data_IF_247180483939
#
_entry.id   IF_247180483939
#
_cell.length_a   1.000
_cell.length_b   1.000
_cell.length_c   1.000
_cell.angle_alpha   90.00
_cell.angle_beta   90.00
_cell.angle_gamma   90.00
#
_symmetry.space_group_name_H-M   'P 1'
#
loop_
_entity.id
_entity.type
_entity.pdbx_description
1 polymer ?
#
# COMPACT_ATOMS: atom_id res chain seq x y z
N UNK A 1 -11.65 -82.00 -26.80
CA UNK A 1 -12.71 -80.85 -25.97
C UNK A 1 -11.64 -79.69 -25.97
N UNK A 2 -12.26 -78.75 -27.02
CA UNK A 2 -12.00 -77.47 -27.13
C UNK A 2 -11.82 -76.41 -25.83
N UNK A 3 -11.37 -76.17 -24.98
CA UNK A 3 -11.62 -75.11 -24.31
C UNK A 3 -11.34 -73.82 -24.64
N UNK A 4 -12.88 -72.83 -24.96
CA UNK A 4 -12.21 -71.99 -25.07
C UNK A 4 -12.97 -70.21 -23.69
N UNK A 5 -11.38 -69.79 -23.58
CA UNK A 5 -11.42 -69.14 -22.46
C UNK A 5 -11.77 -68.17 -23.28
N UNK A 6 -13.26 -67.25 -22.83
CA UNK A 6 -13.32 -65.78 -23.07
C UNK A 6 -12.69 -64.92 -21.82
N UNK A 7 -11.84 -63.64 -22.36
CA UNK A 7 -11.95 -62.76 -21.30
C UNK A 7 -11.93 -61.62 -21.15
N UNK A 8 -12.65 -60.98 -20.51
CA UNK A 8 -13.71 -59.91 -20.57
C UNK A 8 -12.28 -58.86 -19.74
N UNK A 9 -12.25 -57.95 -20.56
CA UNK A 9 -10.98 -56.65 -20.06
C UNK A 9 -12.24 -55.72 -20.06
N UNK A 10 -12.39 -55.15 -18.63
CA UNK A 10 -13.27 -54.45 -18.16
C UNK A 10 -12.25 -52.87 -18.42
N UNK A 11 -12.54 -52.01 -19.44
CA UNK A 11 -12.24 -51.03 -19.18
C UNK A 11 -12.59 -49.91 -18.49
N UNK A 12 -11.98 -49.49 -17.33
CA UNK A 12 -12.13 -48.38 -16.39
C UNK A 12 -11.91 -47.07 -17.22
N UNK A 13 -12.89 -46.35 -17.24
CA UNK A 13 -12.85 -45.07 -17.47
C UNK A 13 -12.86 -44.48 -16.74
N UNK A 14 -11.61 -43.99 -15.92
CA UNK A 14 -10.99 -42.78 -14.83
C UNK A 14 -11.59 -41.61 -15.42
N UNK A 15 -12.51 -40.73 -15.41
CA UNK A 15 -12.76 -39.35 -15.54
C UNK A 15 -12.41 -38.32 -14.34
N UNK A 16 -11.45 -37.67 -15.09
CA UNK A 16 -10.23 -36.66 -14.40
C UNK A 16 -11.15 -35.76 -14.57
N UNK A 17 -11.58 -35.49 -13.54
CA UNK A 17 -12.74 -34.50 -13.01
C UNK A 17 -11.40 -33.33 -12.58
N UNK A 18 -11.54 -32.24 -13.62
CA UNK A 18 -10.24 -31.03 -13.56
C UNK A 18 -10.91 -30.41 -12.65
N UNK A 19 -11.06 -30.19 -11.67
CA UNK A 19 -11.13 -28.95 -10.69
C UNK A 19 -10.36 -27.66 -11.06
N UNK A 20 -10.94 -26.98 -12.08
CA UNK A 20 -10.26 -25.81 -12.60
C UNK A 20 -10.36 -24.98 -11.12
N UNK A 21 -9.68 -24.85 -10.26
CA UNK A 21 -10.03 -23.77 -8.89
C UNK A 21 -9.99 -22.75 -9.73
N UNK A 22 -11.55 -22.04 -9.73
CA UNK A 22 -11.46 -20.78 -10.19
C UNK A 22 -10.57 -19.66 -9.07
N UNK A 23 -9.64 -19.16 -9.87
CA UNK A 23 -9.03 -17.94 -8.90
C UNK A 23 -9.74 -17.42 -8.51
N UNK A 24 -9.76 -16.72 -7.27
CA UNK A 24 -10.75 -15.87 -6.64
C UNK A 24 -10.77 -14.76 -7.31
N UNK A 25 -12.12 -14.68 -7.30
CA UNK A 25 -12.69 -13.42 -8.03
C UNK A 25 -12.36 -11.70 -6.64
N UNK A 26 -10.86 -11.95 -6.01
CA UNK A 26 -10.43 -11.08 -5.19
C UNK A 26 -9.49 -9.96 -5.42
N UNK A 27 -9.40 -8.92 -5.56
CA UNK A 27 -8.78 -7.63 -5.08
C UNK A 27 -7.93 -8.37 -4.14
N UNK A 28 -6.70 -8.72 -4.43
CA UNK A 28 -5.44 -9.14 -3.47
C UNK A 28 -4.52 -7.81 -3.53
N UNK A 29 -4.10 -7.38 -2.19
CA UNK A 29 -3.39 -5.98 -1.83
C UNK A 29 -2.14 -7.14 -0.81
N UNK A 30 -1.26 -6.52 -1.18
CA UNK A 30 0.35 -6.91 -0.55
C UNK A 30 0.91 -5.63 -0.01
N UNK A 31 0.86 -5.51 1.65
CA UNK A 31 1.71 -4.59 2.34
C UNK A 31 2.84 -4.99 2.50
N UNK A 32 4.12 -4.92 1.72
CA UNK A 32 5.24 -5.82 1.85
C UNK A 32 7.00 -5.11 2.77
N UNK A 33 7.06 -5.04 3.53
CA UNK A 33 8.08 -4.81 4.68
C UNK A 33 9.17 -4.37 3.74
N UNK A 34 9.68 -3.21 3.69
CA UNK A 34 10.85 -2.36 3.05
C UNK A 34 11.43 -1.42 3.98
N UNK A 35 10.93 -1.73 5.46
CA UNK A 35 11.05 -1.04 7.04
C UNK A 35 10.83 0.43 7.24
N UNK A 36 10.01 0.96 6.60
CA UNK A 36 9.35 2.15 6.58
C UNK A 36 10.10 3.12 5.38
N UNK A 37 9.96 2.33 4.39
CA UNK A 37 9.33 3.20 3.28
C UNK A 37 8.29 2.81 2.92
N UNK A 38 7.62 2.91 1.55
CA UNK A 38 6.42 2.17 0.98
C UNK A 38 6.62 1.12 -0.09
N UNK A 39 6.06 -0.11 0.07
CA UNK A 39 5.64 -1.24 -0.73
C UNK A 39 4.35 -1.23 -0.99
N UNK A 40 2.92 -1.41 -1.39
CA UNK A 40 1.98 -1.93 -1.57
C UNK A 40 1.88 -2.32 -2.55
N UNK A 41 1.61 -3.66 -2.62
CA UNK A 41 0.87 -4.37 -4.58
C UNK A 41 -0.05 -4.29 -4.29
N UNK A 42 -0.54 -4.12 -5.43
CA UNK A 42 -2.72 -4.37 -5.87
C UNK A 42 -2.35 -4.89 -6.92
N UNK A 43 -3.41 -6.78 -6.99
CA UNK A 43 -3.44 -7.76 -7.99
C UNK A 43 -4.83 -7.53 -8.27
N UNK A 44 -5.54 -6.98 -9.42
CA UNK A 44 -6.84 -7.45 -9.80
C UNK A 44 -7.22 -8.33 -10.23
N UNK A 45 -8.28 -9.41 -10.21
CA UNK A 45 -8.98 -10.59 -10.62
C UNK A 45 -8.86 -10.74 -12.05
N UNK A 46 -7.99 -9.99 -12.86
CA UNK A 46 -7.58 -10.46 -14.18
C UNK A 46 -6.06 -10.67 -14.12
N UNK A 47 -5.68 -10.44 -13.32
CA UNK A 47 -3.85 -10.20 -13.04
C UNK A 47 -2.91 -9.73 -13.27
N UNK A 48 -3.92 -8.34 -13.72
CA UNK A 48 -3.04 -7.08 -14.02
C UNK A 48 -2.66 -6.15 -12.26
N UNK A 49 -1.41 -6.05 -12.52
CA UNK A 49 -0.82 -5.51 -11.13
C UNK A 49 -0.45 -4.32 -11.31
N UNK A 50 -0.41 -3.45 -9.76
CA UNK A 50 -0.58 -1.75 -9.50
C UNK A 50 0.59 -2.13 -8.63
N UNK A 51 1.65 -1.89 -8.60
CA UNK A 51 2.66 -1.46 -7.09
C UNK A 51 2.61 0.08 -7.24
N UNK A 52 2.70 0.63 -6.07
CA UNK A 52 3.09 1.47 -5.12
C UNK A 52 4.35 2.00 -4.04
N UNK A 53 5.14 2.58 -4.85
CA UNK A 53 6.66 2.76 -4.30
C UNK A 53 7.61 1.28 -4.39
N UNK A 54 8.86 1.59 -4.18
CA UNK A 54 9.97 0.56 -4.00
C UNK A 54 10.33 0.44 -3.13
N UNK A 55 10.13 1.25 -1.75
CA UNK A 55 11.05 1.17 -0.98
C UNK A 55 12.75 1.84 -0.94
N UNK A 56 13.41 1.31 -0.42
CA UNK A 56 14.82 1.49 -0.15
C UNK A 56 16.01 1.16 -0.87
N UNK A 57 16.87 1.71 -1.90
CA UNK A 57 18.31 1.15 -2.63
C UNK A 57 18.96 0.68 -1.38
N UNK A 58 20.14 0.23 -2.13
CA UNK A 58 21.51 -0.71 -0.95
C UNK A 58 21.24 -2.00 -0.67
N UNK A 59 22.05 -2.08 0.26
CA UNK A 59 21.47 -3.98 0.73
C UNK A 59 21.65 -5.20 -0.40
N UNK A 60 22.41 -5.01 -1.24
CA UNK A 60 22.49 -5.72 -2.70
C UNK A 60 20.83 -6.35 -3.18
N UNK A 61 20.12 -5.30 -2.68
CA UNK A 61 18.46 -5.09 -3.66
C UNK A 61 17.09 -6.02 -2.88
N UNK A 62 17.95 -5.94 -1.28
CA UNK A 62 16.52 -6.24 -0.36
C UNK A 62 15.31 -6.04 -0.72
N UNK A 63 15.54 -4.82 -0.42
CA UNK A 63 13.38 -4.05 -0.68
C UNK A 63 12.98 -5.00 -2.27
N UNK A 64 14.06 -4.78 -3.22
CA UNK A 64 13.44 -5.28 -4.50
C UNK A 64 13.19 -6.97 -4.71
N UNK A 65 14.18 -7.59 -3.53
CA UNK A 65 14.16 -9.23 -3.72
C UNK A 65 12.63 -9.44 -3.10
N UNK A 66 11.94 -8.72 -1.49
CA UNK A 66 11.14 -8.85 -1.28
C UNK A 66 10.01 -8.69 -1.76
N UNK A 67 10.12 -7.20 -2.65
CA UNK A 67 9.01 -7.10 -3.97
C UNK A 67 8.61 -7.99 -5.06
N UNK A 68 9.65 -9.09 -5.11
CA UNK A 68 10.01 -9.64 -6.30
C UNK A 68 9.31 -10.93 -5.27
N UNK A 69 9.38 -11.27 -4.02
CA UNK A 69 8.68 -12.33 -3.49
C UNK A 69 7.36 -12.26 -3.47
N UNK A 70 6.80 -11.16 -2.64
CA UNK A 70 5.14 -10.75 -3.13
C UNK A 70 4.73 -10.87 -4.45
N UNK A 71 5.45 -10.60 -5.18
CA UNK A 71 4.73 -10.40 -6.73
C UNK A 71 5.00 -11.91 -7.58
N UNK A 72 6.06 -12.32 -6.84
CA UNK A 72 5.79 -14.61 -6.95
C UNK A 72 4.98 -14.89 -5.91
N UNK A 73 4.42 -14.64 -4.88
CA UNK A 73 3.56 -15.12 -3.94
C UNK A 73 1.93 -15.02 -4.93
N UNK A 74 1.94 -13.52 -5.40
CA UNK A 74 0.88 -13.21 -6.15
C UNK A 74 1.00 -14.08 -7.64
N UNK A 75 1.79 -14.24 -8.47
CA UNK A 75 2.08 -15.23 -9.25
C UNK A 75 2.03 -14.44 -10.70
N UNK A 76 2.77 -13.28 -10.20
CA UNK A 76 3.25 -12.05 -11.35
C UNK A 76 4.49 -12.25 -11.83
N UNK A 77 4.87 -11.95 -13.18
CA UNK A 77 5.92 -12.33 -13.91
C UNK A 77 6.39 -10.71 -14.31
N UNK A 78 5.64 -9.75 -13.83
CA UNK A 78 5.98 -8.60 -14.19
C UNK A 78 5.14 -7.50 -12.94
N UNK A 79 5.45 -6.32 -13.29
CA UNK A 79 4.28 -5.05 -12.78
C UNK A 79 3.74 -4.50 -14.22
N UNK A 80 2.53 -4.34 -14.20
CA UNK A 80 2.09 -3.60 -15.01
C UNK A 80 2.20 -1.70 -14.93
N UNK A 81 1.77 -2.13 -13.97
CA UNK A 81 1.94 -0.30 -13.49
C UNK A 81 2.70 0.02 -11.85
N UNK A 82 3.64 1.18 -12.16
CA UNK A 82 4.29 1.62 -11.08
C UNK A 82 3.73 2.67 -10.64
N UNK A 83 3.43 3.06 -9.71
CA UNK A 83 3.23 4.22 -9.50
C UNK A 83 4.15 4.63 -8.17
N UNK A 84 5.10 5.91 -8.39
CA UNK A 84 6.10 6.41 -7.38
C UNK A 84 5.43 7.50 -6.69
N UNK A 85 5.07 7.64 -5.58
CA UNK A 85 4.58 8.65 -4.85
C UNK A 85 4.84 9.67 -4.66
N UNK A 86 6.00 9.78 -4.68
CA UNK A 86 7.33 11.10 -4.39
C UNK A 86 8.83 10.32 -4.45
N UNK A 87 9.55 11.64 -4.92
CA UNK A 87 10.48 11.09 -5.17
C UNK A 87 11.79 10.95 -3.84
N UNK A 88 11.12 10.35 -2.61
CA UNK A 88 12.00 10.19 -1.20
C UNK A 88 12.84 8.92 -1.40
N UNK A 89 13.50 8.48 -1.11
CA UNK A 89 14.47 7.36 -0.78
C UNK A 89 14.13 5.93 -0.38
N UNK A 90 13.14 6.10 0.11
CA UNK A 90 12.72 4.98 0.98
C UNK A 90 11.00 5.05 -0.03
N UNK A 91 11.19 5.64 -0.93
CA UNK A 91 9.64 5.18 -2.00
C UNK A 91 10.28 4.98 -3.22
N UNK A 92 11.24 6.08 -4.04
CA UNK A 92 11.68 5.89 -5.07
C UNK A 92 12.65 5.25 -5.48
N UNK A 93 13.53 4.93 -4.41
CA UNK A 93 15.25 4.65 -4.44
C UNK A 93 15.74 2.67 -4.78
N UNK A 94 14.33 1.76 -4.37
CA UNK A 94 14.43 0.84 -5.00
C UNK A 94 13.98 0.81 -6.45
N UNK A 95 13.50 1.29 -6.88
CA UNK A 95 13.13 1.34 -8.86
C UNK A 95 14.22 0.67 -9.24
N UNK A 96 15.44 0.96 -9.28
CA UNK A 96 16.18 0.61 -10.08
C UNK A 96 17.07 -1.08 -9.66
N UNK A 97 17.08 -1.25 -8.70
CA UNK A 97 17.46 -2.63 -8.37
C UNK A 97 16.19 -3.62 -8.69
N UNK A 98 14.68 -2.99 -8.45
CA UNK A 98 13.35 -3.84 -8.49
C UNK A 98 13.37 -3.78 -10.64
N UNK A 99 13.35 -3.49 -11.00
CA UNK A 99 13.46 -3.00 -12.56
C UNK A 99 14.85 -4.38 -12.95
N UNK A 100 16.00 -4.06 -12.57
CA UNK A 100 16.93 -5.45 -12.71
C UNK A 100 16.51 -6.87 -12.58
N UNK A 101 15.41 -6.77 -11.62
CA UNK A 101 14.42 -8.39 -10.98
C UNK A 101 13.11 -8.62 -11.81
N UNK A 102 12.43 -7.51 -11.85
CA UNK A 102 11.47 -7.80 -12.31
C UNK A 102 10.62 -6.58 -13.38
N UNK A 103 10.19 -6.79 -14.85
CA UNK A 103 10.01 -6.11 -15.89
C UNK A 103 8.80 -5.35 -14.97
N UNK A 104 9.08 -3.79 -15.46
CA UNK A 104 7.91 -2.85 -15.00
C UNK A 104 7.37 -2.00 -16.41
N UNK A 105 6.75 -2.20 -16.73
CA UNK A 105 5.70 -1.98 -17.80
C UNK A 105 5.22 -0.15 -17.84
N UNK A 106 4.66 -0.01 -16.89
CA UNK A 106 3.80 1.83 -16.88
C UNK A 106 4.89 2.55 -15.86
N UNK A 107 5.23 3.41 -15.72
CA UNK A 107 5.72 4.32 -14.54
C UNK A 107 4.65 5.73 -14.66
N UNK A 108 4.40 6.25 -13.58
CA UNK A 108 3.01 6.58 -13.34
C UNK A 108 4.21 7.75 -11.59
N UNK A 109 3.94 8.98 -12.09
CA UNK A 109 4.24 9.73 -10.98
C UNK A 109 3.94 11.02 -10.63
N UNK A 110 4.59 11.95 -10.46
CA UNK A 110 4.04 13.44 -10.30
C UNK A 110 4.75 14.68 -10.99
N UNK A 111 5.87 14.14 -11.73
CA UNK A 111 6.52 14.49 -12.54
C UNK A 111 8.15 14.80 -12.55
N UNK A 112 8.28 16.00 -11.49
CA UNK A 112 9.81 16.46 -11.00
C UNK A 112 9.92 16.78 -9.82
N UNK A 113 10.76 16.81 -9.13
CA UNK A 113 11.02 16.91 -7.80
C UNK A 113 11.63 18.04 -7.39
N UNK A 114 11.28 18.73 -6.18
CA UNK A 114 11.40 19.95 -5.42
C UNK A 114 12.69 19.93 -4.84
N UNK A 115 13.32 18.65 -4.17
CA UNK A 115 14.47 18.47 -3.54
C UNK A 115 15.59 19.46 -4.40
N UNK A 116 16.26 20.06 -3.93
CA UNK A 116 17.69 21.11 -4.03
C UNK A 116 18.86 19.59 -3.96
N UNK A 117 18.76 18.87 -2.57
CA UNK A 117 20.09 18.14 -2.00
C UNK A 117 20.56 17.48 -3.05
N UNK A 118 21.81 17.60 -3.31
CA UNK A 118 22.59 16.98 -4.18
C UNK A 118 22.20 14.87 -4.24
N UNK A 119 22.02 14.59 -3.53
CA UNK A 119 21.91 13.35 -2.91
C UNK A 119 20.28 12.74 -3.35
N UNK A 120 19.64 13.42 -3.12
CA UNK A 120 18.22 13.43 -3.62
C UNK A 120 17.84 13.37 -5.14
N UNK A 121 18.26 14.40 -5.85
CA UNK A 121 18.87 14.73 -7.26
C UNK A 121 19.09 13.53 -7.97
N UNK A 122 20.76 13.12 -7.54
CA UNK A 122 21.12 12.46 -8.23
C UNK A 122 20.65 11.03 -8.19
N UNK A 123 19.22 10.64 -6.95
CA UNK A 123 19.21 9.60 -7.04
C UNK A 123 17.46 9.64 -7.80
N UNK A 124 17.19 11.07 -8.41
CA UNK A 124 16.21 11.12 -8.68
C UNK A 124 16.50 11.17 -10.59
N UNK A 125 17.63 11.41 -10.72
CA UNK A 125 18.03 11.73 -12.01
C UNK A 125 18.77 10.11 -12.60
N UNK A 126 18.68 9.55 -11.70
CA UNK A 126 18.73 7.61 -12.26
C UNK A 126 17.59 7.27 -12.41
N UNK A 127 16.59 7.46 -11.76
CA UNK A 127 15.16 7.22 -11.77
C UNK A 127 14.66 7.64 -13.28
N UNK A 128 14.83 8.84 -13.27
CA UNK A 128 14.60 9.58 -14.53
C UNK A 128 14.92 8.47 -15.49
N UNK A 129 16.42 8.28 -15.55
CA UNK A 129 17.12 7.45 -16.94
C UNK A 129 16.57 6.46 -16.89
N UNK A 130 15.81 5.71 -15.74
CA UNK A 130 15.14 4.21 -15.63
C UNK A 130 13.91 4.24 -16.42
N UNK A 131 13.03 5.68 -15.85
CA UNK A 131 11.64 5.18 -16.66
C UNK A 131 11.72 5.58 -17.90
N UNK A 132 12.30 6.50 -18.91
CA UNK A 132 12.63 6.88 -19.74
C UNK A 132 12.66 5.50 -20.86
N UNK A 133 13.36 4.48 -20.63
CA UNK A 133 12.68 3.32 -21.21
C UNK A 133 11.86 2.89 -21.22
N UNK A 134 10.96 3.13 -20.59
CA UNK A 134 9.55 2.32 -20.36
C UNK A 134 8.16 3.68 -20.81
N UNK A 135 7.23 2.76 -20.50
CA UNK A 135 6.15 3.87 -20.85
C UNK A 135 6.06 5.08 -19.60
N UNK A 136 6.28 6.38 -19.71
CA UNK A 136 5.87 7.30 -19.06
C UNK A 136 4.64 7.94 -18.90
N UNK A 137 3.99 8.30 -17.52
CA UNK A 137 2.91 9.05 -17.63
C UNK A 137 2.99 10.25 -16.09
N UNK A 138 3.39 11.35 -16.38
CA UNK A 138 2.66 12.09 -15.26
C UNK A 138 1.22 12.20 -14.88
N UNK A 139 0.59 11.94 -13.57
CA UNK A 139 -0.51 12.10 -13.45
C UNK A 139 -0.77 13.16 -12.77
N UNK A 140 -2.29 13.36 -12.30
CA UNK A 140 -2.44 14.49 -12.15
C UNK A 140 -4.33 14.16 -11.01
N UNK A 141 -4.65 15.15 -10.41
CA UNK A 141 -6.14 14.78 -9.41
C UNK A 141 -6.75 14.27 -10.40
N UNK A 142 -7.80 13.68 -10.31
CA UNK A 142 -8.93 13.11 -11.07
C UNK A 142 -8.50 12.01 -12.35
N UNK A 143 -6.88 12.10 -12.63
CA UNK A 143 -6.81 10.84 -13.41
C UNK A 143 -7.46 9.36 -12.95
N UNK A 144 -7.98 8.77 -14.17
CA UNK A 144 -7.77 6.88 -13.66
C UNK A 144 -6.18 6.61 -13.74
N UNK A 145 -6.11 5.35 -12.97
CA UNK A 145 -5.11 4.32 -13.58
C UNK A 145 -6.16 3.18 -14.30
N UNK A 146 -5.75 2.82 -15.50
CA UNK A 146 -6.52 1.63 -16.35
C UNK A 146 -6.00 0.30 -15.98
N UNK A 147 -7.11 -0.12 -15.10
CA UNK A 147 -6.99 -1.55 -14.60
C UNK A 147 -7.96 -2.31 -14.37
N UNK A 148 -8.08 -3.56 -15.40
CA UNK A 148 -9.53 -3.99 -15.52
C UNK A 148 -10.31 -4.58 -14.08
N UNK A 149 -11.41 -3.97 -14.26
CA UNK A 149 -12.24 -4.25 -12.97
C UNK A 149 -12.03 -3.34 -11.68
N UNK A 150 -10.86 -2.64 -11.72
CA UNK A 150 -11.04 -1.28 -10.55
C UNK A 150 -11.03 0.12 -10.90
N UNK A 151 -11.36 0.80 -10.18
CA UNK A 151 -11.99 1.97 -10.09
C UNK A 151 -10.76 2.38 -9.52
N UNK A 152 -9.61 3.15 -10.08
CA UNK A 152 -8.10 3.81 -9.38
C UNK A 152 -8.06 5.10 -9.46
N UNK A 153 -8.42 6.18 -8.90
CA UNK A 153 -8.45 7.36 -8.92
C UNK A 153 -7.40 8.09 -7.98
N UNK A 154 -6.83 9.16 -8.81
CA UNK A 154 -5.60 9.79 -8.71
C UNK A 154 -6.13 10.97 -7.98
N UNK A 155 -6.13 11.43 -6.43
CA UNK A 155 -6.83 11.70 -5.26
C UNK A 155 -6.32 13.07 -5.39
N UNK A 156 -4.27 13.31 -5.17
CA UNK A 156 -3.56 14.00 -4.81
C UNK A 156 -2.20 13.52 -5.65
N UNK A 157 -1.53 14.92 -6.36
CA UNK A 157 -0.64 14.72 -7.11
C UNK A 157 0.15 16.19 -7.24
N UNK A 158 1.55 16.02 -6.91
CA UNK A 158 2.63 17.52 -7.39
C UNK A 158 1.56 18.52 -6.54
N UNK A 159 1.52 18.41 -5.15
CA UNK A 159 0.87 19.68 -4.62
C UNK A 159 -1.20 19.93 -4.88
N UNK A 160 -1.48 19.33 -5.87
CA UNK A 160 -2.79 19.82 -6.11
C UNK A 160 -3.33 18.17 -5.48
N UNK A 161 -4.66 18.34 -5.73
CA UNK A 161 -5.65 17.59 -4.52
C UNK A 161 -7.33 17.97 -5.76
N UNK A 162 -7.82 16.67 -5.72
CA UNK A 162 -8.97 16.78 -6.15
C UNK A 162 -10.07 17.94 -5.45
N UNK A 163 -10.60 18.72 -6.79
CA UNK A 163 -11.16 19.94 -6.42
C UNK A 163 -12.50 19.67 -6.12
N UNK A 164 -13.09 18.49 -6.91
CA UNK A 164 -14.47 17.98 -6.64
C UNK A 164 -14.79 16.51 -6.35
N UNK A 165 -15.67 16.11 -5.18
CA UNK A 165 -15.96 14.81 -4.97
C UNK A 165 -16.07 13.46 -5.60
N UNK A 166 -15.17 12.62 -5.62
CA UNK A 166 -15.51 10.74 -5.93
C UNK A 166 -17.00 10.87 -6.00
N UNK A 167 -17.76 10.13 -6.85
CA UNK A 167 -19.22 9.39 -6.93
C UNK A 167 -19.67 8.86 -5.53
N UNK A 168 -20.50 9.02 -4.65
CA UNK A 168 -20.93 8.60 -3.57
C UNK A 168 -20.34 9.16 -2.33
N UNK A 169 -19.36 10.54 -2.08
CA UNK A 169 -18.47 11.12 -1.39
C UNK A 169 -19.01 12.42 -1.19
N UNK A 170 -18.11 13.48 -0.75
CA UNK A 170 -19.21 15.12 -0.46
C UNK A 170 -19.46 15.20 0.43
N UNK A 171 -19.82 14.64 1.53
CA UNK A 171 -20.92 14.54 2.79
C UNK A 171 -19.87 15.73 3.76
N UNK A 172 -20.67 16.56 4.20
CA UNK A 172 -19.60 17.88 5.05
C UNK A 172 -19.08 16.87 5.91
N UNK A 173 -17.88 17.35 6.35
CA UNK A 173 -16.95 16.76 7.37
C UNK A 173 -16.98 17.53 9.00
N UNK A 174 -17.75 17.26 10.02
CA UNK A 174 -17.73 17.69 11.28
C UNK A 174 -16.03 18.41 11.71
N UNK A 175 -15.25 17.23 11.90
CA UNK A 175 -13.90 17.38 12.50
C UNK A 175 -12.96 18.23 11.26
N UNK A 176 -13.77 19.15 10.74
CA UNK A 176 -13.11 20.34 9.76
C UNK A 176 -12.72 21.39 10.71
N UNK A 177 -13.65 21.50 11.82
CA UNK A 177 -13.09 22.60 12.66
C UNK A 177 -12.31 22.91 13.59
N UNK A 178 -11.35 21.87 13.89
CA UNK A 178 -10.65 21.44 14.91
C UNK A 178 -9.41 21.49 14.11
N UNK A 179 -9.18 21.30 12.74
CA UNK A 179 -7.87 21.27 12.07
C UNK A 179 -7.27 22.55 12.39
N UNK A 180 -6.23 21.99 12.81
CA UNK A 180 -5.12 23.29 13.22
C UNK A 180 -4.41 23.21 11.96
N UNK A 181 -3.45 24.30 10.65
CA UNK A 181 -2.51 24.07 10.21
C UNK A 181 -1.57 24.38 10.92
N UNK A 182 -0.67 23.49 10.26
CA UNK A 182 0.62 23.11 10.59
C UNK A 182 1.73 24.18 10.05
N UNK A 183 1.56 25.07 8.98
CA UNK A 183 2.64 26.14 8.03
C UNK A 183 2.42 25.77 7.19
N UNK A 184 3.30 26.26 5.71
CA UNK A 184 3.05 25.58 4.87
C UNK A 184 4.19 24.73 5.01
N UNK A 185 4.79 24.96 5.58
CA UNK A 185 6.12 24.40 5.49
C UNK A 185 6.44 22.84 6.76
N UNK A 186 5.03 22.07 6.64
CA UNK A 186 5.41 20.77 7.30
C UNK A 186 6.08 20.28 6.58
N UNK A 187 7.45 20.42 6.69
CA UNK A 187 8.70 20.07 6.21
C UNK A 187 8.58 18.17 6.57
N UNK A 188 9.35 17.67 5.87
CA UNK A 188 10.04 16.33 6.46
C UNK A 188 10.63 16.58 7.64
N UNK A 189 11.08 15.23 7.93
CA UNK A 189 12.12 14.96 9.06
C UNK A 189 13.67 15.78 8.34
N UNK A 190 13.31 15.82 7.03
CA UNK A 190 14.53 16.41 5.50
C UNK A 190 14.73 18.03 5.70
N UNK A 191 13.35 18.82 6.44
CA UNK A 191 12.96 20.06 5.87
C UNK A 191 12.98 20.46 4.35
N UNK A 192 12.54 19.19 3.56
CA UNK A 192 11.93 19.70 1.95
C UNK A 192 10.17 19.36 2.14
N UNK A 193 10.10 19.69 0.58
CA UNK A 193 8.51 19.83 0.70
C UNK A 193 7.72 19.00 -0.12
N UNK A 194 8.52 17.44 -0.31
CA UNK A 194 8.53 16.38 -1.46
C UNK A 194 7.29 15.56 -0.80
N UNK A 195 7.35 15.80 0.40
CA UNK A 195 6.34 14.56 0.69
C UNK A 195 4.79 15.17 0.55
N UNK A 196 4.72 16.35 0.25
CA UNK A 196 3.51 17.06 0.28
C UNK A 196 2.73 16.89 -1.33
N UNK A 197 4.06 16.65 -2.25
CA UNK A 197 3.79 16.24 -3.61
C UNK A 197 3.28 14.73 -4.18
N UNK A 198 2.80 14.05 -3.14
CA UNK A 198 2.85 12.62 -2.86
C UNK A 198 1.50 12.43 -3.93
N UNK A 199 1.71 11.48 -4.74
CA UNK A 199 0.85 11.00 -5.63
C UNK A 199 -0.23 10.18 -4.44
N UNK A 200 -1.43 10.31 -4.23
CA UNK A 200 -2.40 9.66 -3.62
C UNK A 200 -3.29 9.33 -4.20
N UNK A 201 -4.00 7.64 -3.81
CA UNK A 201 -4.35 7.03 -4.80
C UNK A 201 -6.10 6.18 -4.12
N UNK A 202 -7.30 6.81 -4.58
CA UNK A 202 -8.68 6.17 -4.45
C UNK A 202 -8.45 4.53 -4.87
N UNK A 203 -8.77 3.40 -4.30
CA UNK A 203 -8.92 2.17 -5.53
C UNK A 203 -10.68 1.72 -4.62
N UNK A 204 -11.29 1.51 -6.00
CA UNK A 204 -12.64 0.88 -5.62
C UNK A 204 -12.74 -0.58 -6.22
N UNK A 205 -13.04 -1.83 -5.68
CA UNK A 205 -13.38 -2.88 -6.10
C UNK A 205 -15.26 -3.36 -5.70
N UNK A 206 -15.86 -3.03 -6.76
CA UNK A 206 -17.41 -3.37 -6.54
C UNK A 206 -17.69 -2.03 -5.22
N UNK A 207 -18.16 -3.03 -3.80
CA UNK A 207 -18.53 -1.87 -2.94
C UNK A 207 -16.81 -1.79 -2.13
N UNK A 208 -15.81 -2.20 -1.91
CA UNK A 208 -14.80 -2.38 -1.34
C UNK A 208 -13.86 -0.83 -1.64
N UNK A 209 -13.51 0.07 -0.68
CA UNK A 209 -12.70 0.87 -1.06
C UNK A 209 -11.73 1.40 -0.27
N UNK A 210 -10.70 1.63 -0.91
CA UNK A 210 -9.42 1.87 -0.40
C UNK A 210 -8.91 3.28 -0.65
N UNK A 211 -7.89 3.57 0.18
CA UNK A 211 -7.40 4.69 -0.26
C UNK A 211 -5.69 4.33 0.22
N UNK A 212 -4.60 5.31 -0.26
CA UNK A 212 -3.04 5.00 0.06
C UNK A 212 -2.72 6.48 -0.48
N UNK A 213 -2.12 6.79 0.53
CA UNK A 213 -1.47 8.36 0.47
C UNK A 213 -0.04 9.04 -0.03
N UNK A 214 0.66 7.53 0.27
CA UNK A 214 2.50 8.07 0.21
C UNK A 214 2.51 8.65 1.52
N UNK A 215 3.54 10.12 1.36
CA UNK A 215 3.77 10.54 2.43
C UNK A 215 2.72 12.24 2.47
N UNK A 216 1.80 12.14 2.58
CA UNK A 216 0.89 13.48 2.11
C UNK A 216 0.78 14.11 3.00
N UNK A 217 1.09 14.82 3.60
CA UNK A 217 1.39 15.72 5.28
C UNK A 217 -0.37 16.40 5.34
N UNK A 218 -0.68 16.68 6.64
CA UNK A 218 -1.99 16.85 6.97
C UNK A 218 -2.51 18.29 6.37
N UNK A 219 -2.18 19.10 6.01
CA UNK A 219 -1.63 20.46 5.25
C UNK A 219 -2.26 19.86 3.58
N UNK A 220 -2.12 19.23 3.14
CA UNK A 220 -2.64 18.81 1.80
C UNK A 220 -3.25 17.47 1.94
N UNK A 221 -3.90 16.30 3.50
CA UNK A 221 -4.58 15.93 3.30
C UNK A 221 -6.03 16.85 3.47
N UNK A 222 -5.91 17.91 4.50
CA UNK A 222 -6.98 18.91 4.69
C UNK A 222 -8.08 19.17 3.48
N UNK A 223 -7.25 19.83 2.03
CA UNK A 223 -8.10 20.33 1.26
C UNK A 223 -9.23 18.82 0.38
N UNK A 224 -8.68 17.61 0.77
CA UNK A 224 -9.24 16.43 0.36
C UNK A 224 -10.76 16.26 1.34
N UNK A 225 -10.63 16.83 2.36
CA UNK A 225 -11.64 16.42 3.63
C UNK A 225 -12.64 17.32 3.84
N UNK A 226 -12.32 18.78 3.68
CA UNK A 226 -13.10 20.04 3.74
C UNK A 226 -13.21 21.04 3.01
N UNK A 227 -14.63 21.85 2.90
CA UNK A 227 -15.26 21.74 4.11
C UNK A 227 -15.93 20.35 4.10
N UNK A 228 -16.41 19.68 2.88
CA UNK A 228 -16.48 18.43 2.35
C UNK A 228 -15.58 17.55 1.96
N UNK A 229 -16.10 16.06 2.68
CA UNK A 229 -14.94 14.79 2.51
C UNK A 229 -15.23 14.45 1.30
N UNK A 230 -13.69 14.22 0.17
CA UNK A 230 -14.43 14.56 -1.06
C UNK A 230 -14.28 13.04 -1.72
N UNK A 231 -13.33 12.64 -0.67
CA UNK A 231 -12.94 11.34 -0.59
C UNK A 231 -13.77 10.12 -0.71
N UNK A 232 -15.13 10.60 0.33
CA UNK A 232 -15.96 9.74 1.09
C UNK A 232 -15.15 8.48 2.44
N UNK A 233 -15.98 7.74 2.69
CA UNK A 233 -15.73 6.49 3.61
C UNK A 233 -14.83 5.44 2.96
N UNK A 234 -13.91 4.54 3.63
CA UNK A 234 -13.60 3.74 2.67
C UNK A 234 -13.26 2.63 4.00
N UNK A 235 -13.07 1.44 3.42
CA UNK A 235 -13.29 -0.10 3.87
C UNK A 235 -11.55 -0.25 4.98
N UNK A 236 -10.99 -0.18 3.50
CA UNK A 236 -9.41 0.20 4.62
C UNK A 236 -8.83 1.20 4.40
N UNK A 237 -8.03 1.75 5.33
CA UNK A 237 -6.94 2.64 5.08
C UNK A 237 -5.63 2.19 5.03
N UNK A 238 -4.70 2.12 3.68
CA UNK A 238 -3.16 2.14 4.17
C UNK A 238 -2.35 3.94 4.65
N UNK A 239 -2.36 3.47 6.16
CA UNK A 239 -1.93 4.65 6.50
C UNK A 239 -0.71 5.25 6.12
N UNK A 240 -1.38 6.92 5.85
CA UNK A 240 -0.26 7.90 5.27
C UNK A 240 1.04 7.60 6.03
N UNK A 241 1.91 7.90 4.78
CA UNK A 241 3.10 8.60 6.17
C UNK A 241 3.75 7.58 6.79
N UNK A 242 3.54 6.08 6.55
CA UNK A 242 4.10 5.16 7.52
C UNK A 242 3.46 5.16 8.86
N UNK A 243 2.81 5.99 9.32
CA UNK A 243 2.06 6.56 10.36
C UNK A 243 2.57 7.80 11.56
N UNK A 244 3.23 8.74 10.34
CA UNK A 244 4.14 9.54 11.09
C UNK A 244 3.12 10.50 11.44
N UNK A 245 3.47 11.18 12.62
CA UNK A 245 2.93 12.03 13.34
C UNK A 245 2.38 13.41 12.57
N UNK A 246 3.09 13.76 11.50
CA UNK A 246 2.91 14.64 10.36
C UNK A 246 1.64 14.37 9.39
N UNK A 247 1.25 13.10 9.27
CA UNK A 247 0.16 12.37 8.27
C UNK A 247 -1.03 12.39 9.54
N UNK A 248 -1.76 11.70 8.22
CA UNK A 248 -3.31 11.12 9.23
C UNK A 248 -3.93 11.93 10.22
N UNK A 249 -4.46 13.32 9.91
CA UNK A 249 -4.86 14.05 10.30
C UNK A 249 -6.41 14.00 11.08
N UNK A 250 -7.16 14.43 11.87
CA UNK A 250 -8.28 14.11 12.82
C UNK A 250 -9.17 14.33 11.60
N UNK A 251 -9.60 14.94 10.91
CA UNK A 251 -10.13 15.86 9.99
C UNK A 251 -9.96 14.64 8.37
N UNK A 252 -8.96 13.80 8.60
CA UNK A 252 -8.97 12.42 7.61
C UNK A 252 -9.45 11.61 8.24
N UNK A 253 -9.14 10.79 9.10
CA UNK A 253 -8.72 9.61 9.82
C UNK A 253 -10.16 9.38 10.16
N UNK A 254 -11.04 10.25 11.11
CA UNK A 254 -12.30 10.46 11.52
C UNK A 254 -13.36 10.41 10.13
N UNK A 255 -13.10 11.34 9.24
CA UNK A 255 -14.10 11.05 8.21
C UNK A 255 -14.05 10.12 7.15
N UNK A 256 -12.49 9.60 7.08
CA UNK A 256 -12.85 8.21 6.17
C UNK A 256 -13.59 6.84 6.48
N UNK A 257 -13.65 7.31 7.93
CA UNK A 257 -14.16 6.15 9.09
C UNK A 257 -14.31 4.67 8.21
N UNK A 258 -12.64 4.09 8.71
CA UNK A 258 -11.98 2.79 8.12
C UNK A 258 -12.42 1.64 9.29
N UNK A 259 -12.95 0.63 8.55
CA UNK A 259 -12.69 -0.36 9.30
C UNK A 259 -11.61 -0.89 9.38
N UNK A 260 -10.82 -0.91 8.95
CA UNK A 260 -9.68 -1.43 9.02
C UNK A 260 -8.49 -0.73 8.76
N UNK A 261 -7.07 -0.25 9.68
CA UNK A 261 -6.11 0.37 8.87
C UNK A 261 -4.90 -0.33 8.86
N UNK A 262 -3.97 -0.93 7.50
CA UNK A 262 -2.82 -1.26 7.58
C UNK A 262 -1.79 -0.12 7.29
N UNK A 263 -0.89 -0.61 8.69
CA UNK A 263 0.29 0.31 8.76
C UNK A 263 1.85 0.15 8.62
N UNK A 264 2.42 0.47 7.69
CA UNK A 264 3.53 0.26 6.40
C UNK A 264 4.43 0.81 7.13
N UNK A 265 4.60 0.81 8.82
CA UNK A 265 5.71 1.60 9.45
C UNK A 265 6.96 0.45 9.67
N UNK A 266 8.02 0.73 9.13
CA UNK A 266 9.32 0.40 9.93
C UNK A 266 9.24 0.18 11.38
N UNK A 267 10.61 -0.33 12.49
CA UNK A 267 10.43 -0.25 13.64
C UNK A 267 10.73 0.90 14.33
N UNK A 268 11.54 2.24 13.32
CA UNK A 268 11.77 3.27 14.42
C UNK A 268 11.51 4.07 13.19
N UNK A 269 10.79 4.08 12.37
CA UNK A 269 10.40 5.44 10.98
C UNK A 269 8.58 4.63 10.93
N UNK A 270 7.98 6.00 11.22
CA UNK A 270 6.62 5.67 11.47
C UNK A 270 6.02 5.41 12.68
N UNK A 271 5.12 4.65 12.30
CA UNK A 271 4.36 4.63 13.81
C UNK A 271 4.45 5.43 15.13
N UNK A 272 4.30 6.63 14.69
CA UNK A 272 4.06 7.44 15.84
C UNK A 272 2.92 7.36 16.65
N UNK A 273 3.39 7.94 17.74
CA UNK A 273 2.15 8.05 18.83
C UNK A 273 0.49 8.98 18.87
N UNK A 274 1.22 10.36 18.14
CA UNK A 274 -0.45 10.55 17.72
C UNK A 274 -0.73 10.03 16.42
N UNK A 275 -0.20 8.70 15.51
CA UNK A 275 -1.08 8.68 14.99
C UNK A 275 -1.87 7.06 15.27
N UNK A 276 -0.97 6.69 16.51
CA UNK A 276 -2.21 5.49 17.52
C UNK A 276 -3.27 5.74 18.09
N UNK A 277 -2.85 7.01 18.82
CA UNK A 277 -4.20 7.99 18.97
C UNK A 277 -5.19 8.26 18.27
N UNK A 278 -5.11 8.63 17.00
CA UNK A 278 -5.89 9.25 16.32
C UNK A 278 -6.89 7.98 15.31
N UNK A 279 -6.03 6.99 15.32
CA UNK A 279 -6.92 5.62 14.52
C UNK A 279 -7.04 4.77 15.73
N UNK A 280 -7.10 4.99 17.22
CA UNK A 280 -8.03 4.44 18.64
C UNK A 280 -9.19 5.05 18.56
N UNK A 281 -9.15 6.19 17.65
CA UNK A 281 -10.25 7.54 18.14
C UNK A 281 -11.37 6.87 17.28
N UNK A 282 -11.33 6.21 16.52
CA UNK A 282 -12.06 6.06 14.95
C UNK A 282 -13.35 4.68 15.46
N UNK A 283 -14.46 5.30 15.82
CA UNK A 283 -15.19 4.74 16.49
C UNK A 283 -15.99 3.07 15.11
N UNK A 284 -15.59 3.82 14.07
CA UNK A 284 -15.43 2.67 12.87
C UNK A 284 -14.51 1.15 12.62
N UNK A 285 -13.47 1.64 13.40
CA UNK A 285 -12.03 1.03 13.25
C UNK A 285 -12.02 -0.35 13.71
N UNK A 286 -11.94 -1.16 13.16
CA UNK A 286 -12.32 -2.86 13.81
C UNK A 286 -10.90 -3.75 14.51
N UNK A 287 -10.16 -3.01 13.54
CA UNK A 287 -9.04 -3.40 13.82
C UNK A 287 -7.27 -2.65 13.33
N UNK A 288 -6.09 -2.30 13.79
CA UNK A 288 -5.09 -1.99 12.99
C UNK A 288 -4.17 -3.20 13.01
N UNK A 289 -3.47 -3.29 11.47
CA UNK A 289 -2.53 -4.20 11.63
C UNK A 289 -1.23 -3.27 11.16
N UNK A 290 -0.12 -3.92 11.72
CA UNK A 290 1.33 -3.25 11.32
C UNK A 290 2.30 -3.91 10.64
N UNK A 291 2.98 -3.86 9.89
CA UNK A 291 4.44 -4.20 8.87
C UNK A 291 4.77 -4.29 10.27
N UNK A 292 5.73 -3.35 11.39
CA UNK A 292 6.36 -3.62 11.97
C UNK A 292 6.18 -3.35 13.33
N UNK A 293 6.23 -3.90 14.54
CA UNK A 293 6.60 -3.33 15.45
C UNK A 293 6.75 -2.06 16.10
N UNK A 294 6.50 -0.98 16.50
CA UNK A 294 7.03 0.26 16.19
C UNK A 294 7.32 0.35 17.58
N UNK A 295 8.44 1.07 17.84
CA UNK A 295 9.31 0.66 19.16
C UNK A 295 8.96 2.23 20.01
N UNK A 296 8.46 3.35 19.27
CA UNK A 296 7.72 4.50 20.22
C UNK A 296 6.74 4.39 20.57
N UNK A 297 5.94 3.49 20.70
CA UNK A 297 4.49 3.25 21.59
C UNK A 297 4.54 2.12 22.26
N UNK A 298 5.63 1.46 22.14
CA UNK A 298 5.53 0.62 23.27
C UNK A 298 4.53 -0.62 23.42
N UNK A 299 3.43 -0.28 24.88
CA UNK A 299 2.28 -1.19 24.97
C UNK A 299 1.21 -0.93 24.41
N UNK A 300 1.27 -0.05 23.38
CA UNK A 300 0.07 0.45 22.49
C UNK A 300 0.33 -0.11 20.54
N UNK A 301 1.34 -1.04 20.81
CA UNK A 301 1.14 -2.16 19.86
C UNK A 301 0.24 -3.09 19.83
N UNK A 302 -0.19 -3.51 18.73
CA UNK A 302 -1.12 -4.37 18.13
C UNK A 302 -0.51 -5.80 18.95
N UNK A 303 -1.64 -6.55 19.17
CA UNK A 303 -1.16 -7.92 19.39
C UNK A 303 -0.19 -8.73 18.52
N UNK A 304 0.64 -9.29 18.97
CA UNK A 304 1.66 -10.10 18.00
C UNK A 304 1.30 -10.67 16.65
N UNK A 305 -0.03 -11.05 16.61
CA UNK A 305 -0.90 -11.67 15.71
C UNK A 305 -1.06 -10.83 14.73
N UNK A 306 -1.31 -9.69 14.67
CA UNK A 306 -1.71 -8.49 13.67
C UNK A 306 -0.52 -7.70 13.18
N UNK A 307 0.93 -8.55 14.04
CA UNK A 307 2.04 -7.60 13.26
C UNK A 307 2.79 -8.35 12.44
N UNK A 308 3.52 -7.93 11.13
CA UNK A 308 3.85 -8.91 10.23
C UNK A 308 5.69 -9.24 10.47
N UNK A 309 6.06 -8.64 11.24
CA UNK A 309 7.51 -8.18 11.50
C UNK A 309 7.90 -7.71 12.84
N UNK A 310 8.24 -8.37 13.43
CA UNK A 310 8.23 -8.02 15.34
C UNK A 310 9.68 -7.85 15.59
N UNK A 311 10.62 -7.95 14.98
CA UNK A 311 12.12 -7.54 15.37
C UNK A 311 12.29 -5.75 15.54
N UNK A 312 12.85 -5.13 16.33
CA UNK A 312 13.05 -4.18 16.77
C UNK A 312 14.03 -3.16 16.28
N UNK A 313 15.08 -4.27 15.87
CA UNK A 313 17.17 -3.93 15.47
C UNK A 313 17.35 -2.69 16.32
N UNK A 314 17.33 -3.18 17.45
CA UNK A 314 18.46 -2.21 17.82
C UNK A 314 19.90 -2.06 17.88
N UNK A 315 20.63 -1.01 17.29
CA UNK A 315 22.12 -1.16 16.92
C UNK A 315 22.91 -2.09 17.77
N UNK A 316 23.44 -3.14 17.77
CA UNK A 316 24.33 -3.51 18.24
C UNK A 316 25.73 -2.37 18.30
N UNK A 317 27.01 -1.85 19.50
CA UNK A 317 27.71 -1.25 19.46
C UNK A 317 28.41 -0.97 17.94
N UNK A 318 28.52 -2.13 17.52
CA UNK A 318 29.59 -2.23 16.41
C UNK A 318 28.45 -2.13 15.40
N UNK A 319 27.46 -1.66 14.60
CA UNK A 319 26.64 -1.98 13.95
C UNK A 319 26.20 -0.17 13.23
N UNK A 320 26.81 0.25 12.01
CA UNK A 320 26.12 1.39 11.12
C UNK A 320 25.05 0.36 10.62
N UNK A 321 23.67 1.21 11.24
CA UNK A 321 22.11 1.27 10.81
C UNK A 321 21.99 -0.51 11.50
N UNK A 322 21.17 -0.48 12.34
CA UNK A 322 20.18 -1.54 12.65
C UNK A 322 19.39 -2.00 11.39
N UNK A 323 19.49 -2.61 10.76
CA UNK A 323 18.74 -2.72 9.55
C UNK A 323 17.94 -4.24 9.14
N UNK A 324 16.79 -4.42 8.92
CA UNK A 324 16.29 -5.68 9.29
C UNK A 324 16.57 -6.29 7.69
N UNK A 325 17.84 -7.33 7.71
CA UNK A 325 18.23 -8.14 6.62
C UNK A 325 17.89 -9.28 6.65
N UNK A 326 16.99 -9.98 7.41
CA UNK A 326 16.21 -11.35 7.38
C UNK A 326 14.99 -11.30 6.40
N UNK A 327 14.64 -12.76 6.94
CA UNK A 327 13.30 -12.80 6.13
C UNK A 327 11.95 -11.98 6.93
N UNK A 328 11.57 -11.03 5.82
CA UNK A 328 10.86 -9.92 6.25
C UNK A 328 9.05 -10.83 5.53
N UNK A 329 7.60 -10.80 6.18
CA UNK A 329 6.55 -11.15 5.93
C UNK A 329 5.87 -9.85 5.53
N UNK A 330 4.70 -9.87 5.00
CA UNK A 330 3.94 -8.76 4.56
C UNK A 330 2.72 -9.33 5.12
N UNK A 331 1.80 -7.82 5.70
CA UNK A 331 0.14 -7.98 5.48
C UNK A 331 -0.57 -7.99 4.37
N UNK A 332 -1.32 -9.43 4.01
CA UNK A 332 -1.99 -9.24 2.44
C UNK A 332 -3.77 -9.58 3.03
N UNK A 333 -4.28 -8.86 2.27
CA UNK A 333 -6.02 -8.30 1.95
C UNK A 333 -6.27 -8.94 0.63
N UNK A 334 -7.27 -10.29 0.84
CA UNK A 334 -8.19 -10.66 -0.53
C UNK A 334 -9.50 -9.98 0.13
N UNK A 335 -9.04 -8.57 -0.76
CA UNK A 335 -11.21 -7.91 -1.23
C UNK A 335 -12.31 -8.19 -2.04
N UNK A 336 -13.06 -8.73 -1.44
CA UNK A 336 -14.41 -8.87 -2.49
C UNK A 336 -15.14 -7.87 -3.04
N UNK A 337 -15.80 -7.76 -3.96
CA UNK A 337 -16.63 -7.13 -4.71
C UNK A 337 -17.90 -6.63 -3.67
N UNK A 338 -18.43 -7.13 -2.53
CA UNK A 338 -19.50 -6.77 -2.09
C UNK A 338 -18.83 -6.27 -0.80
N UNK A 339 -17.37 -6.14 -0.94
CA UNK A 339 -16.90 -4.77 0.64
C UNK A 339 -16.58 -5.90 1.94
N UNK A 340 -16.61 -7.06 1.82
CA UNK A 340 -15.89 -8.28 2.64
C UNK A 340 -14.50 -8.13 2.11
N UNK A 341 -13.83 -8.37 3.12
CA UNK A 341 -12.29 -8.61 2.91
C UNK A 341 -11.93 -9.43 4.47
N UNK A 342 -10.34 -10.17 4.12
CA UNK A 342 -9.74 -10.80 4.79
C UNK A 342 -8.41 -10.35 4.51
N UNK A 343 -8.16 -10.12 6.40
CA UNK A 343 -6.54 -9.49 6.58
C UNK A 343 -5.54 -10.79 7.21
N UNK A 344 -4.49 -11.10 6.07
CA UNK A 344 -3.87 -12.30 6.69
C UNK A 344 -2.30 -11.73 7.06
N UNK A 345 -1.66 -12.02 7.96
CA UNK A 345 -0.27 -11.92 8.31
C UNK A 345 0.58 -13.41 7.65
N UNK A 346 1.13 -12.79 7.24
CA UNK A 346 2.34 -13.87 6.09
C UNK A 346 3.29 -14.59 6.98
N UNK A 347 3.46 -13.74 8.46
CA UNK A 347 4.65 -14.30 9.47
C UNK A 347 3.75 -15.62 10.05
N UNK A 348 2.58 -15.78 10.43
CA UNK A 348 1.83 -16.32 11.41
C UNK A 348 0.59 -17.15 10.83
N UNK A 349 0.04 -17.03 9.82
CA UNK A 349 -1.04 -17.20 9.06
C UNK A 349 -2.17 -17.01 10.13
N UNK A 350 -2.23 -15.95 10.74
CA UNK A 350 -3.51 -15.69 11.75
C UNK A 350 -4.03 -14.39 10.82
N UNK A 351 -5.46 -14.86 10.59
CA UNK A 351 -6.32 -13.93 9.42
C UNK A 351 -7.60 -14.00 10.27
N UNK A 352 -7.92 -12.54 9.92
CA UNK A 352 -9.66 -11.70 10.41
C UNK A 352 -10.33 -11.23 9.13
N UNK A 353 -11.35 -11.96 9.20
CA UNK A 353 -12.75 -11.70 7.89
C UNK A 353 -13.35 -10.73 8.24
N UNK A 354 -13.75 -9.02 7.72
CA UNK A 354 -14.32 -8.10 8.11
C UNK A 354 -15.38 -8.33 6.68
N UNK A 355 -16.70 -8.39 7.80
CA UNK A 355 -18.18 -8.54 6.42
C UNK A 355 -17.70 -7.62 5.81
N UNK A 356 -19.40 -7.14 5.43
CA UNK A 356 -20.02 -6.12 3.94
C UNK A 356 -19.83 -4.56 4.97
N UNK A 357 -19.26 -3.56 4.55
CA UNK A 357 -19.73 -2.62 4.84
C UNK A 357 -21.24 -2.13 5.55
N UNK A 358 -21.08 -1.35 6.95
CA UNK A 358 -22.70 -0.95 7.35
C UNK A 358 -23.29 0.36 6.69
N UNK A 359 -24.39 -0.64 5.81
CA UNK A 359 -25.28 1.49 5.54
C UNK A 359 -24.43 2.47 4.84
N UNK A 360 -23.56 2.51 3.57
CA UNK A 360 -23.06 3.04 2.62
C UNK A 360 -24.42 4.11 2.03
#
# INVERSE_FOLDING_TARGET
>A
MRITSAVFVCVTVLSAATLSGQTPDTLDIYVIDVEGGEATLFVAPSGESMLIDTGWPGFDGRDADRIVAAAQDAGLTRIDHLIVTHFHTDHMGGAEQLADRLPIVNYLDHGTTVDEGERPRAAFGRYVTLRRGATHRTVAPGDAVPIDGLDVRIIASDGAVLTSALPGAGRPNPHCTDFTFHGEDILSRYGDAEDQRSVSAFIGFGQFRSVIMGDLTWNKEQPLMCPDNKVGTVDLYLVSHHGSDTSGSDALVQALEPRVAVMNNGPRKGGGPLTFDSLTRVESLEDLWQNHYAVAVGDANRPASFIANLQDFAPTDNDEAAVHLGTAYWTHIAARRDGSFTVTNSRNGFSRTYGQPRGR
#
